data_IF_711598482807
#
_entry.id   IF_711598482807
#
_cell.length_a   1.000
_cell.length_b   1.000
_cell.length_c   1.000
_cell.angle_alpha   90.00
_cell.angle_beta   90.00
_cell.angle_gamma   90.00
#
_symmetry.space_group_name_H-M   'P 1'
#
loop_
_entity.id
_entity.type
_entity.pdbx_description
1 polymer ?
#
# COMPACT_ATOMS: atom_id res chain seq x y z
N UNK A 1 -27.99 -8.00 18.48
CA UNK A 1 -27.92 -6.67 19.00
C UNK A 1 -28.91 -5.71 17.54
N UNK A 2 -29.10 -4.77 18.17
CA UNK A 2 -30.38 -3.87 17.76
C UNK A 2 -29.07 -2.85 16.49
N UNK A 3 -28.97 -3.29 15.03
CA UNK A 3 -28.37 -2.38 14.19
C UNK A 3 -28.99 -0.76 14.37
N UNK A 4 -28.27 0.33 15.06
CA UNK A 4 -28.02 1.35 15.42
C UNK A 4 -28.35 2.12 13.92
N UNK A 5 -29.88 2.13 13.02
CA UNK A 5 -30.02 2.80 12.11
C UNK A 5 -29.93 4.08 12.26
N UNK A 6 -28.78 4.99 11.78
CA UNK A 6 -28.17 6.28 11.88
C UNK A 6 -30.29 6.94 11.64
N UNK A 7 -30.37 8.02 12.06
CA UNK A 7 -31.82 8.54 11.15
C UNK A 7 -31.48 9.08 10.11
N UNK A 8 -32.88 8.97 9.37
CA UNK A 8 -32.69 9.66 7.89
C UNK A 8 -31.99 10.97 7.90
N UNK A 9 -31.21 11.38 6.62
CA UNK A 9 -30.65 12.46 6.47
C UNK A 9 -31.63 13.47 6.01
N UNK A 10 -31.97 14.58 6.99
CA UNK A 10 -33.19 15.21 6.17
C UNK A 10 -32.33 16.89 5.39
N UNK A 11 -32.05 16.52 4.76
CA UNK A 11 -31.39 17.74 3.46
C UNK A 11 -31.91 17.77 2.18
N UNK A 12 -32.34 18.48 1.70
CA UNK A 12 -32.78 18.65 0.51
C UNK A 12 -32.27 18.04 -0.51
N UNK A 13 -30.76 17.94 -0.73
CA UNK A 13 -29.78 17.52 -1.41
C UNK A 13 -29.35 16.23 -1.58
N UNK A 14 -30.01 15.99 0.32
CA UNK A 14 -29.93 14.16 0.24
C UNK A 14 -30.30 12.96 -0.80
N UNK A 15 -31.00 13.23 -1.43
CA UNK A 15 -31.90 12.54 -2.81
C UNK A 15 -30.60 12.51 -3.89
N UNK A 16 -30.36 13.46 -4.21
CA UNK A 16 -29.58 13.91 -5.54
C UNK A 16 -28.31 13.31 -5.52
N UNK A 17 -27.31 13.03 -3.55
CA UNK A 17 -25.74 12.77 -3.79
C UNK A 17 -26.29 11.09 -3.77
N UNK A 18 -27.88 10.79 -3.02
CA UNK A 18 -27.77 9.80 -3.33
C UNK A 18 -27.55 8.86 -4.26
N UNK A 19 -28.29 9.18 -5.29
CA UNK A 19 -28.32 9.23 -6.76
C UNK A 19 -27.12 9.12 -7.40
N UNK A 20 -26.08 9.63 -7.02
CA UNK A 20 -24.96 10.10 -7.76
C UNK A 20 -23.79 8.79 -6.92
N UNK A 21 -24.19 8.58 -5.94
CA UNK A 21 -23.32 7.38 -4.87
C UNK A 21 -24.23 5.88 -5.55
N UNK A 22 -25.26 5.81 -6.26
CA UNK A 22 -25.69 4.28 -6.73
C UNK A 22 -25.04 4.41 -7.89
N UNK A 23 -25.40 5.84 -9.00
CA UNK A 23 -24.39 5.54 -10.32
C UNK A 23 -22.95 5.18 -10.06
N UNK A 24 -22.14 5.70 -8.79
CA UNK A 24 -21.19 5.11 -8.93
C UNK A 24 -20.68 3.38 -8.15
N UNK A 25 -21.42 2.88 -7.77
CA UNK A 25 -22.06 1.52 -7.42
C UNK A 25 -21.92 0.64 -8.26
N UNK A 26 -22.06 0.74 -9.35
CA UNK A 26 -21.91 -0.43 -10.31
C UNK A 26 -20.28 -0.71 -10.67
N UNK A 27 -18.76 0.64 -10.28
CA UNK A 27 -17.85 -0.09 -10.03
C UNK A 27 -17.11 0.15 -8.72
N UNK A 28 -18.04 0.03 -7.78
CA UNK A 28 -17.49 0.42 -5.96
C UNK A 28 -17.72 -1.04 -5.77
N UNK A 29 -16.70 -1.31 -4.57
CA UNK A 29 -16.93 -1.99 -2.98
C UNK A 29 -17.76 -1.40 -2.50
N UNK A 30 -18.70 -2.90 -2.07
CA UNK A 30 -19.39 -2.57 -0.73
C UNK A 30 -18.66 -1.68 0.15
N UNK A 31 -17.99 -1.92 0.85
CA UNK A 31 -16.47 -0.69 1.23
C UNK A 31 -16.52 0.59 0.89
N UNK A 32 -16.55 0.88 -0.15
CA UNK A 32 -16.32 2.19 -0.87
C UNK A 32 -17.69 2.81 -1.15
N UNK A 33 -18.21 2.27 -1.05
CA UNK A 33 -19.64 2.94 -1.12
C UNK A 33 -20.44 3.07 0.15
N UNK A 34 -20.11 2.78 1.53
CA UNK A 34 -20.38 3.02 2.77
C UNK A 34 -19.71 3.81 3.22
N UNK A 35 -18.16 4.13 2.85
CA UNK A 35 -17.36 5.47 3.12
C UNK A 35 -17.99 6.76 1.89
N UNK A 36 -18.40 6.84 1.15
CA UNK A 36 -19.14 7.55 0.24
C UNK A 36 -20.48 8.05 0.99
N UNK A 37 -21.16 6.89 1.74
CA UNK A 37 -22.54 7.06 2.27
C UNK A 37 -22.21 8.39 3.61
N UNK A 38 -20.81 7.82 4.44
CA UNK A 38 -20.44 8.68 5.58
C UNK A 38 -19.82 10.07 5.63
N UNK A 39 -19.09 10.48 4.10
CA UNK A 39 -18.82 11.38 3.32
C UNK A 39 -19.88 12.41 3.39
N UNK A 40 -20.22 11.88 2.26
CA UNK A 40 -21.78 12.41 2.15
C UNK A 40 -22.76 12.86 3.07
N UNK A 41 -23.34 12.13 4.03
CA UNK A 41 -23.73 12.49 4.99
C UNK A 41 -23.24 13.31 6.28
N UNK A 42 -21.96 13.59 6.64
CA UNK A 42 -20.87 14.33 7.20
C UNK A 42 -20.84 15.94 6.87
N UNK A 43 -20.83 15.75 5.29
CA UNK A 43 -20.93 16.88 4.75
C UNK A 43 -22.62 17.88 4.54
N UNK A 44 -23.66 17.16 4.39
CA UNK A 44 -24.84 17.52 4.42
C UNK A 44 -25.39 17.84 5.96
N UNK A 45 -24.88 16.82 6.92
CA UNK A 45 -25.07 17.66 8.29
C UNK A 45 -24.34 18.94 7.88
N UNK A 46 -23.26 18.99 8.02
CA UNK A 46 -22.42 20.95 8.20
C UNK A 46 -23.35 21.52 7.35
N UNK A 47 -23.62 21.42 5.79
CA UNK A 47 -24.11 22.42 5.24
C UNK A 47 -25.58 22.74 5.88
N UNK A 48 -26.30 21.41 6.58
CA UNK A 48 -27.95 22.20 6.83
C UNK A 48 -27.80 22.73 8.43
N UNK A 49 -26.62 22.78 9.04
CA UNK A 49 -26.17 23.63 10.89
C UNK A 49 -25.56 24.91 9.87
N UNK A 50 -24.96 24.90 9.06
CA UNK A 50 -24.00 26.28 8.55
C UNK A 50 -24.15 26.68 7.75
N UNK A 51 -25.18 26.68 6.85
CA UNK A 51 -25.47 26.84 5.66
C UNK A 51 -27.31 26.62 5.58
N UNK A 52 -28.29 26.71 6.13
CA UNK A 52 -29.35 25.71 5.44
C UNK A 52 -30.45 26.52 4.28
N UNK A 53 -30.01 27.34 4.23
CA UNK A 53 -30.16 28.27 2.69
C UNK A 53 -30.16 27.72 1.28
N UNK A 54 -28.76 27.11 1.62
CA UNK A 54 -28.21 25.69 0.52
C UNK A 54 -29.30 24.52 -0.01
N UNK A 55 -30.16 24.46 -0.13
CA UNK A 55 -31.03 23.62 -1.07
C UNK A 55 -31.20 22.94 -2.31
N UNK A 56 -30.16 23.58 -3.30
CA UNK A 56 -30.43 23.69 -4.65
C UNK A 56 -29.03 23.42 -4.71
N UNK A 57 -28.37 22.18 -6.04
CA UNK A 57 -27.02 22.17 -6.24
C UNK A 57 -26.34 23.37 -6.43
N UNK A 58 -27.16 24.23 -7.78
CA UNK A 58 -26.21 25.00 -8.00
C UNK A 58 -26.00 26.25 -6.98
N UNK A 59 -26.79 26.02 -5.99
CA UNK A 59 -26.29 27.40 -5.26
C UNK A 59 -24.94 26.61 -4.17
N UNK A 60 -24.18 25.78 -4.44
CA UNK A 60 -23.45 25.12 -3.55
C UNK A 60 -21.88 26.11 -4.29
N UNK A 61 -21.32 26.76 -3.47
CA UNK A 61 -19.88 27.15 -3.93
C UNK A 61 -18.61 26.77 -3.19
N UNK A 62 -17.43 26.88 -4.19
CA UNK A 62 -16.62 26.34 -3.01
C UNK A 62 -15.81 27.28 -2.15
N UNK A 63 -16.34 28.41 -2.15
CA UNK A 63 -16.15 29.29 -0.60
C UNK A 63 -17.77 30.06 -0.62
N UNK A 64 -18.20 30.18 0.30
CA UNK A 64 -17.77 29.51 1.97
C UNK A 64 -17.94 28.05 2.19
N UNK A 65 -18.87 27.31 0.98
CA UNK A 65 -19.06 25.69 1.64
C UNK A 65 -18.21 24.90 2.00
N UNK A 66 -17.24 24.70 0.50
CA UNK A 66 -16.11 23.32 0.80
C UNK A 66 -15.14 24.13 1.76
N UNK A 67 -14.57 24.95 1.56
CA UNK A 67 -13.66 25.69 2.25
C UNK A 67 -13.35 25.85 3.75
N UNK A 68 -14.64 26.11 3.69
CA UNK A 68 -15.42 26.17 5.57
C UNK A 68 -15.63 24.46 5.93
N UNK A 69 -15.91 23.56 5.11
CA UNK A 69 -16.17 22.41 5.47
C UNK A 69 -14.80 21.65 5.51
N UNK A 70 -13.93 22.24 5.00
CA UNK A 70 -12.50 21.62 5.43
C UNK A 70 -11.95 22.17 6.67
N UNK A 71 -12.23 23.79 7.05
CA UNK A 71 -12.00 24.12 8.43
C UNK A 71 -12.42 23.50 9.25
N UNK A 72 -13.89 23.34 9.45
CA UNK A 72 -14.57 22.08 10.26
C UNK A 72 -14.07 20.91 10.79
N UNK A 73 -13.62 19.89 9.20
CA UNK A 73 -13.50 19.17 9.80
C UNK A 73 -11.66 19.08 10.53
N UNK A 74 -11.09 20.15 10.47
CA UNK A 74 -9.94 20.54 10.98
C UNK A 74 -10.05 20.84 12.54
N UNK A 75 -11.02 21.63 12.61
CA UNK A 75 -11.57 22.24 14.08
C UNK A 75 -12.33 21.05 14.80
N UNK A 76 -12.41 19.75 14.03
CA UNK A 76 -13.34 18.81 14.93
C UNK A 76 -12.47 17.74 16.23
N UNK A 77 -13.18 17.83 17.49
CA UNK A 77 -12.54 17.54 18.63
C UNK A 77 -13.02 15.99 18.82
N UNK A 78 -11.86 15.24 18.82
CA UNK A 78 -10.68 15.22 18.76
C UNK A 78 -10.20 15.65 16.98
N UNK A 79 -9.47 15.88 16.42
CA UNK A 79 -8.97 16.24 15.41
C UNK A 79 -8.73 15.29 14.12
N UNK A 80 -9.51 15.24 13.27
CA UNK A 80 -9.42 14.21 12.74
C UNK A 80 -8.12 13.94 11.65
N UNK A 81 -7.73 12.53 11.80
CA UNK A 81 -6.63 12.77 10.75
C UNK A 81 -5.92 12.92 9.64
N UNK A 82 -5.27 13.57 9.33
CA UNK A 82 -4.82 13.92 7.80
C UNK A 82 -5.25 13.59 6.44
N UNK A 83 -4.82 12.42 6.70
CA UNK A 83 -5.38 10.69 5.61
C UNK A 83 -6.85 10.44 5.61
N UNK A 84 -7.52 11.00 6.77
CA UNK A 84 -9.09 10.80 6.65
C UNK A 84 -9.94 11.71 6.24
N UNK A 85 -9.41 13.80 5.83
CA UNK A 85 -9.56 14.30 5.91
C UNK A 85 -9.81 14.17 4.43
N UNK A 86 -8.27 13.78 3.72
CA UNK A 86 -7.74 13.63 2.32
C UNK A 86 -8.34 12.81 1.59
N UNK A 87 -8.50 11.43 2.32
CA UNK A 87 -10.26 10.36 1.55
C UNK A 87 -11.40 10.98 1.69
N UNK A 88 -12.09 11.62 2.28
CA UNK A 88 -13.13 12.28 2.30
C UNK A 88 -13.06 13.29 1.57
N UNK A 89 -11.72 14.07 1.45
CA UNK A 89 -12.48 15.33 0.02
C UNK A 89 -12.34 14.40 -1.14
N UNK A 90 -10.92 13.43 -1.69
CA UNK A 90 -11.13 12.70 -3.00
C UNK A 90 -12.68 12.08 -3.35
N UNK A 91 -13.18 11.73 -2.09
CA UNK A 91 -15.10 10.67 -1.95
C UNK A 91 -15.76 12.19 -2.73
N UNK A 92 -15.54 13.05 -1.96
CA UNK A 92 -16.76 13.92 -2.08
C UNK A 92 -16.70 14.83 -3.95
N UNK A 93 -15.16 14.91 -4.19
CA UNK A 93 -15.14 15.65 -5.61
C UNK A 93 -14.90 14.22 -6.23
N UNK A 94 -14.97 12.71 -6.33
CA UNK A 94 -15.37 11.97 -6.91
C UNK A 94 -17.33 12.25 -7.17
N UNK A 95 -17.86 12.27 -6.20
CA UNK A 95 -19.24 13.19 -6.27
C UNK A 95 -19.47 13.53 -6.89
N UNK A 96 -19.00 15.18 -6.67
CA UNK A 96 -19.31 16.41 -7.36
C UNK A 96 -18.85 16.24 -9.07
N UNK A 97 -17.94 15.38 -9.44
CA UNK A 97 -18.18 14.75 -10.84
C UNK A 97 -18.97 14.58 -11.32
N UNK A 98 -19.76 13.30 -10.87
CA UNK A 98 -21.00 12.27 -10.87
C UNK A 98 -21.93 13.29 -10.59
N UNK A 99 -22.53 14.33 -9.99
CA UNK A 99 -23.40 15.45 -9.85
C UNK A 99 -23.46 15.95 -10.45
N UNK A 100 -22.15 16.45 -11.28
CA UNK A 100 -21.63 17.45 -12.96
C UNK A 100 -23.03 17.26 -14.00
N UNK A 101 -22.07 15.41 -14.07
CA UNK A 101 -22.43 14.66 -15.27
C UNK A 101 -23.99 14.12 -15.28
N UNK A 102 -24.28 13.87 -14.38
CA UNK A 102 -25.80 13.46 -14.25
C UNK A 102 -27.01 14.93 -14.16
N UNK A 103 -26.57 16.22 -13.37
CA UNK A 103 -27.38 17.08 -13.75
C UNK A 103 -26.83 18.27 -14.61
N UNK A 104 -25.90 18.03 -15.38
CA UNK A 104 -25.56 18.59 -16.59
C UNK A 104 -24.99 20.25 -16.18
N UNK A 105 -24.17 20.34 -14.96
CA UNK A 105 -23.79 21.52 -13.71
C UNK A 105 -22.37 21.37 -13.87
N UNK A 106 -21.50 21.29 -14.68
CA UNK A 106 -20.20 21.50 -14.92
C UNK A 106 -19.38 22.13 -14.00
N UNK A 107 -20.25 23.38 -13.48
CA UNK A 107 -19.18 24.30 -12.26
C UNK A 107 -19.29 23.51 -10.74
N UNK A 108 -19.59 22.49 -10.92
CA UNK A 108 -19.82 21.79 -9.82
C UNK A 108 -18.42 20.40 -9.47
N UNK A 109 -17.13 20.40 -10.71
CA UNK A 109 -16.36 20.16 -10.94
C UNK A 109 -15.26 20.78 -10.46
N UNK A 110 -15.84 22.39 -10.40
CA UNK A 110 -14.32 23.00 -10.12
C UNK A 110 -14.37 23.85 -8.34
N UNK A 111 -15.78 22.79 -7.33
CA UNK A 111 -15.72 23.27 -6.46
C UNK A 111 -14.64 22.84 -5.63
N UNK A 112 -14.33 21.13 -6.29
CA UNK A 112 -12.79 20.80 -5.19
C UNK A 112 -11.81 20.86 -5.99
N UNK A 113 -10.72 21.35 -6.42
CA UNK A 113 -9.89 21.23 -7.48
C UNK A 113 -8.85 20.44 -6.01
N UNK A 114 -7.90 19.89 -7.63
CA UNK A 114 -6.85 18.83 -6.57
C UNK A 114 -5.96 19.45 -5.66
N UNK A 115 -5.29 20.79 -5.80
CA UNK A 115 -4.79 21.62 -4.98
C UNK A 115 -5.08 22.14 -3.73
N UNK A 116 -6.74 21.93 -3.42
CA UNK A 116 -7.46 21.67 -2.10
C UNK A 116 -6.89 20.90 -1.40
N UNK A 117 -6.86 19.67 -2.14
CA UNK A 117 -6.80 18.57 -1.35
C UNK A 117 -4.93 18.32 -0.90
N UNK A 118 -5.12 18.41 0.77
CA UNK A 118 -3.64 17.91 1.50
C UNK A 118 -3.11 17.21 0.73
N UNK A 119 -1.83 17.77 0.66
CA UNK A 119 -0.56 16.19 0.30
C UNK A 119 -0.57 15.09 1.47
N UNK A 120 -0.82 13.78 0.98
CA UNK A 120 -0.65 13.29 2.04
C UNK A 120 0.93 12.77 3.01
N UNK A 121 0.99 13.12 4.07
CA UNK A 121 1.71 12.76 4.81
C UNK A 121 3.10 11.47 4.39
N UNK A 122 4.19 11.30 4.10
CA UNK A 122 4.86 10.06 3.65
C UNK A 122 5.27 9.89 5.16
N UNK A 123 4.38 8.37 5.45
CA UNK A 123 4.78 7.59 6.96
C UNK A 123 5.26 6.50 6.59
N UNK A 124 6.71 6.74 6.90
CA UNK A 124 7.28 5.42 7.02
C UNK A 124 6.44 3.95 7.63
N UNK A 125 6.53 2.90 6.98
CA UNK A 125 6.65 1.55 7.78
C UNK A 125 6.81 1.28 9.00
N UNK A 126 5.85 0.64 10.12
CA UNK A 126 6.36 0.54 11.29
C UNK A 126 5.97 -1.05 11.29
N UNK A 127 7.64 -1.75 11.38
CA UNK A 127 7.24 -3.17 11.57
C UNK A 127 7.59 -3.41 13.03
N UNK A 128 7.16 -4.58 13.28
CA UNK A 128 7.44 -4.54 15.03
C UNK A 128 9.21 -4.65 15.49
N UNK A 129 9.13 -4.06 16.58
CA UNK A 129 10.31 -3.92 17.12
C UNK A 129 10.82 -5.71 17.49
N UNK A 130 12.30 -5.54 17.73
CA UNK A 130 12.90 -7.28 17.35
C UNK A 130 12.24 -7.84 18.57
N UNK A 131 12.10 -7.16 20.12
CA UNK A 131 11.93 -7.51 21.33
C UNK A 131 9.83 -7.87 21.06
N UNK A 132 9.35 -6.63 20.78
CA UNK A 132 7.98 -7.00 20.15
C UNK A 132 7.64 -8.35 19.18
N UNK A 133 8.11 -8.45 18.53
CA UNK A 133 7.94 -9.46 17.42
C UNK A 133 8.56 -11.06 18.40
N UNK A 134 9.31 -10.66 18.69
CA UNK A 134 9.86 -11.98 19.95
C UNK A 134 8.78 -12.63 20.76
N UNK A 135 8.41 -11.58 21.59
CA UNK A 135 7.59 -11.52 22.90
C UNK A 135 6.14 -11.84 22.12
N UNK A 136 5.58 -11.61 21.22
CA UNK A 136 4.40 -11.80 20.23
C UNK A 136 4.61 -13.16 19.89
N UNK A 137 5.51 -13.85 19.00
CA UNK A 137 5.99 -15.06 19.02
C UNK A 137 5.94 -15.95 19.49
N UNK A 138 6.91 -15.99 20.49
CA UNK A 138 6.65 -16.56 21.79
C UNK A 138 5.42 -16.89 22.67
N UNK A 139 4.43 -16.07 23.07
CA UNK A 139 3.14 -16.20 23.44
C UNK A 139 2.05 -16.86 22.20
N UNK A 140 2.23 -16.67 21.14
CA UNK A 140 1.26 -17.26 20.04
C UNK A 140 1.62 -18.53 20.11
N UNK A 141 2.70 -19.04 20.11
CA UNK A 141 2.78 -20.33 19.91
C UNK A 141 2.97 -20.99 21.33
N UNK A 142 3.28 -20.45 22.11
CA UNK A 142 2.74 -21.05 24.09
C UNK A 142 1.50 -21.07 23.83
N UNK A 143 0.50 -20.03 23.60
CA UNK A 143 -1.20 -20.68 23.41
C UNK A 143 -1.60 -21.55 22.82
N UNK A 144 -1.42 -21.21 21.29
CA UNK A 144 -1.20 -22.41 20.25
C UNK A 144 -2.83 -22.52 20.23
N UNK A 145 -3.47 -21.09 20.43
CA UNK A 145 -5.03 -21.15 19.56
C UNK A 145 -5.24 -20.64 18.45
N UNK A 146 -6.13 -20.27 17.89
CA UNK A 146 -6.84 -20.16 16.70
C UNK A 146 -6.08 -18.56 16.75
N UNK A 147 -6.22 -17.91 16.96
CA UNK A 147 -5.78 -16.30 17.46
C UNK A 147 -4.19 -15.85 16.77
N UNK A 148 -3.45 -16.71 17.88
CA UNK A 148 -2.40 -17.40 17.66
C UNK A 148 -1.52 -17.20 16.16
N UNK A 149 -2.62 -18.60 15.64
CA UNK A 149 -1.94 -19.29 14.64
C UNK A 149 -1.92 -18.34 13.63
N UNK A 150 -3.66 -17.46 13.43
CA UNK A 150 -3.68 -16.33 12.41
C UNK A 150 -2.67 -15.34 12.37
N UNK A 151 -2.35 -15.41 13.66
CA UNK A 151 -1.38 -14.24 13.37
C UNK A 151 0.35 -14.31 13.60
N UNK A 152 0.57 -15.77 13.63
CA UNK A 152 1.54 -16.43 13.53
C UNK A 152 1.78 -16.48 11.68
N UNK A 153 0.59 -17.37 10.82
CA UNK A 153 0.69 -17.18 9.79
C UNK A 153 0.64 -15.76 8.67
N UNK A 154 -0.17 -14.35 9.73
CA UNK A 154 0.45 -13.18 9.09
C UNK A 154 1.72 -12.16 8.76
N UNK A 155 2.36 -12.85 10.42
CA UNK A 155 3.86 -12.82 10.29
C UNK A 155 5.00 -13.74 9.12
N UNK A 156 4.68 -14.55 8.76
CA UNK A 156 5.78 -15.76 8.38
C UNK A 156 5.16 -15.53 6.86
N UNK A 157 3.67 -15.31 6.37
CA UNK A 157 3.50 -15.24 4.53
C UNK A 157 3.42 -13.67 4.26
N UNK A 158 3.41 -12.68 5.27
CA UNK A 158 2.77 -11.34 4.76
C UNK A 158 1.50 -11.06 4.29
N UNK A 159 0.74 -11.45 4.42
CA UNK A 159 -0.85 -11.97 3.86
C UNK A 159 -1.75 -10.68 5.27
N UNK A 160 -2.30 -10.34 4.05
CA UNK A 160 -3.70 -9.00 4.85
C UNK A 160 -4.51 -10.08 5.98
N UNK A 161 -4.66 -9.35 7.14
CA UNK A 161 -5.36 -10.20 7.92
C UNK A 161 -7.23 -10.18 7.07
N UNK A 162 -7.49 -9.14 6.22
CA UNK A 162 -8.37 -9.18 5.61
C UNK A 162 -8.37 -10.71 4.48
N UNK A 163 -7.40 -10.94 3.97
CA UNK A 163 -6.66 -11.79 2.97
C UNK A 163 -6.76 -13.71 3.49
N UNK A 164 -6.22 -13.37 5.12
CA UNK A 164 -6.13 -14.55 5.85
C UNK A 164 -7.53 -15.06 6.30
N UNK A 165 -8.69 -14.00 6.68
CA UNK A 165 -10.21 -14.24 6.65
C UNK A 165 -10.57 -15.08 5.59
N UNK A 166 -10.20 -14.45 4.03
CA UNK A 166 -10.79 -14.97 3.25
C UNK A 166 -10.10 -16.52 2.49
N UNK A 167 -8.88 -17.00 3.02
CA UNK A 167 -8.50 -18.17 2.51
C UNK A 167 -9.44 -19.14 2.24
N UNK A 168 -9.23 -20.00 1.41
CA UNK A 168 -10.02 -21.14 0.93
C UNK A 168 -9.27 -22.56 2.22
N UNK A 169 -10.26 -23.74 2.73
CA UNK A 169 -10.19 -24.31 3.40
C UNK A 169 -8.44 -25.31 2.68
N UNK A 170 -8.72 -25.27 1.31
CA UNK A 170 -7.93 -25.68 0.72
C UNK A 170 -6.68 -24.87 -0.22
N UNK A 171 -6.39 -24.07 0.83
CA UNK A 171 -5.52 -22.80 0.06
C UNK A 171 -3.85 -23.12 -0.03
N UNK A 172 -4.04 -24.35 0.46
CA UNK A 172 -2.22 -24.80 0.18
C UNK A 172 -2.15 -25.76 -0.68
N UNK A 173 -1.26 -25.29 -1.46
CA UNK A 173 -1.06 -25.94 -2.97
C UNK A 173 0.48 -26.59 -2.83
N UNK A 174 0.10 -28.08 -3.46
CA UNK A 174 2.14 -28.11 -3.87
C UNK A 174 2.33 -27.17 -4.83
N UNK A 175 3.56 -26.94 -4.92
CA UNK A 175 4.79 -26.10 -6.03
C UNK A 175 5.77 -26.64 -6.34
N UNK A 176 6.09 -28.08 -5.95
CA UNK A 176 7.02 -28.81 -6.47
C UNK A 176 7.56 -29.88 -5.31
N UNK A 177 8.21 -30.23 -5.53
CA UNK A 177 8.72 -32.12 -4.10
C UNK A 177 9.32 -30.98 -3.28
N UNK A 178 8.34 -31.59 -2.42
CA UNK A 178 8.49 -30.90 -0.88
C UNK A 178 8.42 -29.43 -0.77
N UNK A 179 8.04 -28.77 -1.57
CA UNK A 179 7.54 -27.33 -1.99
C UNK A 179 6.19 -27.06 -1.56
N UNK A 180 5.93 -25.54 -0.98
CA UNK A 180 4.46 -25.78 -0.62
C UNK A 180 4.03 -24.07 -1.15
N UNK A 181 3.02 -23.66 -1.39
CA UNK A 181 2.66 -22.28 -1.46
C UNK A 181 1.16 -22.18 -1.24
N UNK A 182 1.00 -21.23 -0.42
CA UNK A 182 -0.25 -21.09 -0.02
C UNK A 182 -0.70 -19.89 -1.47
N UNK A 183 -2.27 -20.27 -1.19
CA UNK A 183 -2.96 -19.61 -2.39
C UNK A 183 -4.19 -18.33 -1.74
N UNK A 184 -3.10 -17.57 -2.40
CA UNK A 184 -4.43 -16.12 -1.61
C UNK A 184 -5.20 -15.53 -2.15
N UNK A 185 -6.53 -15.90 -2.25
CA UNK A 185 -7.79 -15.30 -3.63
C UNK A 185 -7.87 -13.90 -3.49
N UNK A 186 -8.07 -13.63 -4.71
CA UNK A 186 -8.82 -11.87 -5.10
C UNK A 186 -8.66 -11.28 -3.97
N UNK A 187 -8.19 -10.19 -2.90
CA UNK A 187 -8.21 -9.60 -2.15
C UNK A 187 -8.81 -7.97 -2.55
N UNK A 188 -9.26 -7.04 -1.97
CA UNK A 188 -9.11 -5.76 -2.67
C UNK A 188 -8.10 -5.32 -3.70
N UNK A 189 -7.13 -5.64 -3.64
CA UNK A 189 -6.43 -4.84 -4.98
C UNK A 189 -6.82 -5.92 -6.60
N UNK A 190 -7.44 -6.87 -5.80
CA UNK A 190 -7.92 -7.95 -7.41
C UNK A 190 -7.05 -8.80 -7.79
N UNK A 191 -5.73 -8.82 -7.01
CA UNK A 191 -4.77 -9.64 -7.45
C UNK A 191 -4.73 -11.29 -6.33
N UNK A 192 -4.61 -12.07 -7.35
CA UNK A 192 -4.33 -13.36 -6.73
C UNK A 192 -2.86 -13.60 -6.86
N UNK A 193 -2.56 -14.48 -5.83
CA UNK A 193 -0.92 -14.93 -5.48
C UNK A 193 -0.97 -16.00 -5.12
N UNK A 194 0.03 -16.76 -5.55
CA UNK A 194 0.73 -17.64 -4.61
C UNK A 194 1.81 -17.22 -3.78
N UNK A 195 1.63 -17.58 -2.44
CA UNK A 195 3.42 -17.27 -1.32
C UNK A 195 3.30 -18.25 -1.12
N UNK A 196 5.16 -18.54 -1.49
CA UNK A 196 6.01 -19.25 -0.97
C UNK A 196 5.96 -19.98 0.57
N UNK A 197 5.72 -20.88 1.43
CA UNK A 197 5.27 -21.45 2.81
C UNK A 197 6.67 -22.20 2.93
N UNK A 198 7.27 -22.34 3.70
CA UNK A 198 8.50 -23.42 4.35
C UNK A 198 7.34 -24.57 5.48
N UNK A 199 8.29 -25.90 5.91
CA UNK A 199 7.38 -26.65 6.67
C UNK A 199 6.35 -26.02 7.92
N UNK A 200 7.24 -24.69 8.75
CA UNK A 200 6.44 -24.06 9.39
C UNK A 200 5.07 -23.57 8.94
N UNK A 201 5.28 -22.66 7.85
CA UNK A 201 4.19 -21.91 7.33
C UNK A 201 2.52 -23.36 6.70
N UNK A 202 3.34 -24.35 6.63
CA UNK A 202 2.50 -25.48 5.95
C UNK A 202 1.77 -25.83 7.29
N UNK A 203 2.90 -26.03 8.73
CA UNK A 203 2.56 -26.35 9.85
C UNK A 203 1.48 -25.90 10.17
N UNK A 204 1.30 -24.34 10.00
CA UNK A 204 0.42 -23.41 10.62
C UNK A 204 -1.27 -23.48 9.73
N UNK A 205 -0.91 -23.65 8.74
CA UNK A 205 -2.09 -24.21 7.80
C UNK A 205 -2.69 -25.41 8.41
N UNK A 206 -2.08 -26.55 8.90
CA UNK A 206 -3.04 -27.85 9.14
C UNK A 206 -3.14 -27.06 10.48
N UNK A 207 -2.48 -26.75 11.60
CA UNK A 207 -3.33 -26.11 12.82
C UNK A 207 -4.85 -25.23 12.46
N UNK A 208 -4.92 -24.76 11.62
CA UNK A 208 -5.86 -24.24 11.39
C UNK A 208 -7.19 -24.94 11.02
N UNK A 209 -6.65 -25.77 10.11
CA UNK A 209 -7.24 -26.48 9.36
C UNK A 209 -8.08 -27.38 10.91
N UNK A 210 -7.28 -27.67 11.62
CA UNK A 210 -7.69 -28.50 12.94
C UNK A 210 -9.14 -27.78 13.82
N UNK A 211 -8.35 -26.70 13.68
CA UNK A 211 -9.56 -25.63 14.43
C UNK A 211 -10.66 -25.36 14.06
N UNK A 212 -10.45 -25.45 12.75
CA UNK A 212 -11.62 -25.26 11.44
C UNK A 212 -12.57 -26.83 11.51
N UNK A 213 -11.92 -27.84 11.86
CA UNK A 213 -12.77 -29.11 11.96
C UNK A 213 -13.67 -29.33 13.28
N UNK A 214 -12.80 -28.40 14.07
CA UNK A 214 -13.76 -28.37 16.11
C UNK A 214 -14.66 -27.55 15.95
N UNK A 215 -14.63 -26.73 15.31
CA UNK A 215 -15.62 -25.48 14.91
C UNK A 215 -16.96 -26.00 14.51
N UNK A 216 -18.06 -25.97 15.40
CA UNK A 216 -19.24 -26.13 15.12
C UNK A 216 -20.50 -25.57 13.79
N UNK A 217 -19.69 -24.31 13.19
CA UNK A 217 -20.08 -23.78 12.37
C UNK A 217 -20.23 -24.21 10.96
N UNK A 218 -21.10 -24.94 10.08
CA UNK A 218 -20.82 -25.21 8.59
C UNK A 218 -19.91 -24.77 8.25
N UNK A 219 -19.39 -25.90 7.24
CA UNK A 219 -18.29 -25.74 6.36
C UNK A 219 -18.78 -25.03 5.10
N UNK A 220 -18.06 -23.81 5.06
CA UNK A 220 -18.89 -22.97 3.86
C UNK A 220 -17.26 -22.69 3.02
N UNK A 221 -16.24 -23.43 3.09
CA UNK A 221 -15.08 -23.93 2.18
C UNK A 221 -14.03 -22.85 2.83
N UNK A 222 -13.78 -22.34 3.72
CA UNK A 222 -12.91 -21.00 4.11
C UNK A 222 -12.32 -21.81 5.24
N UNK A 223 -10.63 -21.53 5.33
CA UNK A 223 -9.91 -21.96 6.21
C UNK A 223 -10.48 -21.00 7.84
N UNK A 224 -11.30 -20.06 7.94
CA UNK A 224 -11.38 -19.83 9.41
C UNK A 224 -13.53 -19.40 8.79
N UNK A 225 -13.58 -20.21 10.02
CA UNK A 225 -15.30 -19.98 10.96
C UNK A 225 -15.33 -18.65 10.86
N UNK A 226 -16.64 -17.74 9.96
CA UNK A 226 -16.94 -16.65 10.20
C UNK A 226 -18.49 -16.75 11.17
N UNK A 227 -18.30 -15.93 12.28
CA UNK A 227 -19.70 -16.29 13.26
C UNK A 227 -19.93 -14.78 12.74
N UNK A 228 -21.02 -15.26 12.06
CA UNK A 228 -21.96 -14.15 11.29
C UNK A 228 -21.51 -13.57 10.26
N UNK A 229 -20.33 -13.02 10.10
CA UNK A 229 -19.99 -12.08 8.77
C UNK A 229 -18.47 -11.73 9.25
N UNK A 230 -17.95 -11.56 7.90
CA UNK A 230 -16.14 -10.89 7.60
C UNK A 230 -15.55 -10.00 9.04
N UNK A 231 -16.67 -9.18 8.91
CA UNK A 231 -16.37 -7.73 9.80
C UNK A 231 -16.13 -8.47 11.18
N UNK A 232 -17.48 -9.20 11.70
CA UNK A 232 -17.14 -9.97 13.05
C UNK A 232 -16.33 -10.84 13.50
N UNK A 233 -15.42 -11.69 12.78
CA UNK A 233 -14.21 -12.58 12.79
C UNK A 233 -12.74 -10.85 12.45
N UNK A 234 -12.89 -10.08 11.79
CA UNK A 234 -12.23 -9.49 11.97
C UNK A 234 -11.91 -8.50 13.21
N UNK A 235 -13.16 -8.03 13.89
CA UNK A 235 -13.00 -7.64 15.01
C UNK A 235 -12.50 -8.31 16.29
N UNK A 236 -13.08 -10.00 16.14
CA UNK A 236 -12.81 -10.42 16.81
C UNK A 236 -11.13 -11.01 17.12
N UNK A 237 -10.33 -11.01 16.19
CA UNK A 237 -9.30 -10.92 15.83
C UNK A 237 -8.21 -10.11 16.27
N UNK A 238 -8.92 -8.53 16.35
CA UNK A 238 -8.29 -7.39 16.53
C UNK A 238 -8.44 -7.55 18.12
N UNK A 239 -9.20 -7.77 18.88
CA UNK A 239 -9.24 -7.64 20.12
C UNK A 239 -8.88 -9.15 20.47
N UNK A 240 -8.62 -10.07 20.56
CA UNK A 240 -7.80 -10.97 20.73
C UNK A 240 -6.19 -10.24 20.53
N UNK A 241 -5.41 -10.06 19.45
CA UNK A 241 -4.33 -8.58 19.77
C UNK A 241 -4.03 -8.08 20.43
N UNK A 242 -5.23 -7.38 20.75
CA UNK A 242 -5.13 -6.48 21.84
C UNK A 242 -5.47 -7.06 22.94
N UNK A 243 -5.92 -8.03 23.31
CA UNK A 243 -5.62 -8.95 24.74
C UNK A 243 -4.38 -9.34 25.02
N UNK A 244 -3.82 -9.94 24.10
CA UNK A 244 -1.96 -10.22 23.92
C UNK A 244 -1.78 -9.23 24.06
N UNK A 245 -1.35 -8.39 23.48
CA UNK A 245 -0.54 -6.97 23.72
C UNK A 245 -0.98 -6.81 25.30
N UNK A 246 -2.19 -6.24 26.10
CA UNK A 246 -2.50 -6.36 27.20
C UNK A 246 -1.61 -7.22 28.12
N UNK A 247 -1.85 -8.62 28.11
CA UNK A 247 -1.24 -9.52 28.69
C UNK A 247 0.10 -9.56 28.71
N UNK A 248 0.88 -9.11 27.75
CA UNK A 248 2.47 -9.23 27.86
C UNK A 248 3.07 -7.76 28.10
N UNK A 249 2.13 -6.64 28.53
CA UNK A 249 2.29 -5.29 28.71
C UNK A 249 3.03 -4.51 27.98
N UNK A 250 2.10 -4.57 26.48
CA UNK A 250 3.21 -3.83 25.41
C UNK A 250 2.17 -2.68 25.41
N UNK A 251 3.00 -1.73 26.04
CA UNK A 251 2.40 -0.11 26.05
C UNK A 251 1.81 0.07 24.73
N UNK A 252 2.72 0.39 23.73
CA UNK A 252 2.28 0.43 22.24
C UNK A 252 1.06 0.07 21.46
N UNK A 253 0.11 0.42 21.05
CA UNK A 253 -1.01 0.22 20.01
C UNK A 253 -0.08 -0.71 18.88
N UNK A 254 -0.35 -2.20 19.14
CA UNK A 254 -0.10 -3.14 17.52
C UNK A 254 -1.09 -3.31 16.90
N UNK A 255 -0.81 -3.07 15.68
CA UNK A 255 -2.07 -3.51 14.69
C UNK A 255 -1.86 -4.77 14.08
N UNK A 256 -2.37 -5.99 13.16
CA UNK A 256 -2.23 -6.63 11.90
C UNK A 256 -1.61 -6.55 11.34
N UNK A 257 -1.71 -5.26 10.59
CA UNK A 257 -0.44 -4.57 9.36
C UNK A 257 0.99 -4.30 9.65
N UNK A 258 1.27 -4.57 10.83
CA UNK A 258 2.93 -4.52 11.50
C UNK A 258 3.11 -5.57 11.32
N UNK A 259 2.67 -7.08 11.07
CA UNK A 259 3.20 -8.17 11.31
C UNK A 259 3.69 -8.21 9.67
N UNK A 260 2.88 -7.72 8.87
CA UNK A 260 2.89 -7.50 7.37
C UNK A 260 4.43 -6.68 7.06
N UNK A 261 4.53 -5.62 7.66
CA UNK A 261 5.33 -4.61 7.60
C UNK A 261 7.09 -5.45 8.03
N UNK A 262 6.76 -6.07 9.67
CA UNK A 262 7.78 -6.91 9.60
C UNK A 262 8.25 -8.21 8.93
N UNK A 263 7.18 -8.26 8.31
CA UNK A 263 7.63 -9.43 7.17
C UNK A 263 8.35 -8.75 6.09
N UNK A 264 7.89 -7.84 5.35
CA UNK A 264 8.36 -7.43 4.18
C UNK A 264 9.62 -6.18 4.28
N UNK A 265 10.07 -6.31 5.82
CA UNK A 265 11.05 -5.68 6.08
C UNK A 265 12.43 -6.67 6.35
N UNK A 266 11.77 -7.63 7.01
CA UNK A 266 12.79 -8.92 7.03
C UNK A 266 13.03 -9.53 5.76
N UNK A 267 12.48 -10.13 4.77
CA UNK A 267 12.10 -10.50 3.35
C UNK A 267 13.37 -9.64 2.55
N UNK A 268 13.18 -8.18 2.48
CA UNK A 268 14.36 -7.18 2.15
C UNK A 268 15.98 -7.18 2.90
N UNK A 269 15.71 -7.31 4.02
CA UNK A 269 17.20 -7.49 5.41
C UNK A 269 17.75 -8.90 4.56
N UNK A 270 16.85 -10.14 4.29
CA UNK A 270 16.87 -11.32 3.93
C UNK A 270 17.60 -11.05 2.00
N UNK A 271 17.82 -10.31 1.94
CA UNK A 271 17.79 -10.41 0.06
C UNK A 271 17.15 -10.15 -1.11
N UNK A 272 15.90 -10.77 -0.72
CA UNK A 272 14.52 -10.55 -1.31
C UNK A 272 14.36 -9.41 -2.50
N UNK A 273 14.60 -9.93 -3.97
CA UNK A 273 14.65 -8.51 -4.52
C UNK A 273 13.20 -8.18 -4.63
N UNK A 274 13.32 -6.40 -4.76
CA UNK A 274 12.23 -5.65 -4.40
C UNK A 274 10.93 -6.28 -5.83
N UNK A 275 10.58 -6.56 -6.77
CA UNK A 275 9.94 -7.08 -7.77
C UNK A 275 9.47 -8.56 -7.03
N UNK A 276 10.00 -9.36 -6.87
CA UNK A 276 9.97 -10.66 -6.19
C UNK A 276 8.55 -10.18 -4.74
N UNK A 277 9.28 -9.35 -3.78
CA UNK A 277 8.94 -8.96 -2.98
C UNK A 277 7.33 -8.14 -3.02
N UNK A 278 7.33 -7.36 -4.24
CA UNK A 278 5.97 -7.18 -4.64
C UNK A 278 5.03 -7.86 -4.84
N UNK A 279 5.21 -9.10 -5.28
CA UNK A 279 4.81 -10.08 -5.86
C UNK A 279 4.50 -10.96 -5.26
N UNK A 280 5.13 -11.11 -3.77
CA UNK A 280 4.49 -11.71 -2.23
C UNK A 280 4.05 -10.88 -1.67
N UNK A 281 3.70 -9.66 -1.81
CA UNK A 281 2.56 -8.88 -0.61
C UNK A 281 1.66 -8.68 -1.72
N UNK A 282 1.43 -8.72 -3.36
CA UNK A 282 0.65 -8.43 -3.76
C UNK A 282 0.43 -6.87 -4.15
N UNK A 283 1.43 -6.28 -4.17
CA UNK A 283 1.50 -4.95 -4.76
C UNK A 283 1.05 -4.24 -5.99
N UNK A 284 0.33 -3.84 -6.40
CA UNK A 284 -0.27 -3.41 -7.98
C UNK A 284 0.85 -2.54 -7.83
N UNK A 285 1.61 -1.41 -6.61
CA UNK A 285 1.95 0.03 -7.25
C UNK A 285 3.10 -0.63 -6.47
N UNK A 286 3.99 -0.40 -7.20
CA UNK A 286 5.34 0.24 -6.88
C UNK A 286 5.82 0.86 -5.33
N UNK A 287 5.23 1.84 -5.35
CA UNK A 287 4.86 2.62 -3.97
C UNK A 287 4.85 2.26 -2.88
N UNK A 288 3.74 1.25 -3.10
CA UNK A 288 3.46 0.56 -1.88
C UNK A 288 4.73 -0.13 -1.56
N UNK A 289 5.64 -0.58 -2.07
CA UNK A 289 6.80 -1.42 -1.77
C UNK A 289 8.00 -0.81 -1.48
N UNK A 290 7.76 0.05 -2.52
CA UNK A 290 9.05 1.91 -2.20
C UNK A 290 9.54 1.97 -0.49
N UNK A 291 8.24 2.06 0.40
CA UNK A 291 8.21 2.59 1.41
C UNK A 291 9.17 1.35 2.60
N UNK A 292 9.21 0.28 1.97
CA UNK A 292 10.16 -0.60 2.68
C UNK A 292 11.50 -0.42 2.25
N UNK A 293 11.89 0.24 1.23
CA UNK A 293 13.26 0.39 0.98
C UNK A 293 13.68 1.94 1.58
N UNK A 294 13.37 2.45 2.76
CA UNK A 294 13.98 3.44 3.86
C UNK A 294 15.40 2.76 4.09
N UNK A 295 16.25 3.10 3.22
CA UNK A 295 17.65 2.12 2.98
C UNK A 295 18.70 2.88 4.05
N UNK A 296 19.09 2.57 4.84
CA UNK A 296 19.99 3.31 6.05
C UNK A 296 21.03 3.47 5.00
N UNK A 297 22.24 4.22 5.27
CA UNK A 297 23.17 4.34 4.97
C UNK A 297 24.34 2.97 4.83
N UNK A 298 23.96 2.36 6.27
CA UNK A 298 24.17 0.79 6.50
C UNK A 298 24.20 0.09 5.54
N UNK A 299 22.68 -0.11 5.54
CA UNK A 299 22.33 -1.19 4.43
C UNK A 299 22.74 -1.07 3.13
N UNK A 300 22.49 0.52 2.45
CA UNK A 300 23.22 0.76 1.00
C UNK A 300 24.52 0.19 0.82
N UNK A 301 25.62 0.45 2.11
CA UNK A 301 27.75 -0.06 1.71
C UNK A 301 26.88 -1.69 2.02
N UNK A 302 25.87 -2.04 2.82
CA UNK A 302 26.33 -3.95 2.89
C UNK A 302 25.22 -4.74 1.51
N UNK A 303 24.68 -3.42 0.83
CA UNK A 303 24.36 -4.12 -0.48
C UNK A 303 24.98 -4.07 -1.65
N UNK A 304 25.77 -2.93 -0.96
CA UNK A 304 27.41 -1.94 -1.97
C UNK A 304 28.27 -3.68 -2.02
N UNK A 305 28.51 -3.90 -1.14
CA UNK A 305 29.35 -4.71 -0.66
C UNK A 305 28.88 -6.26 -1.30
N UNK A 306 27.70 -6.85 -0.93
CA UNK A 306 27.17 -8.10 -1.44
C UNK A 306 27.10 -8.12 -3.18
N UNK A 307 26.58 -6.98 -3.54
CA UNK A 307 26.87 -6.83 -5.38
C UNK A 307 28.18 -7.15 -5.78
N UNK A 308 29.13 -6.51 -5.09
CA UNK A 308 30.59 -6.61 -5.54
C UNK A 308 31.19 -7.61 -4.88
N UNK A 309 30.67 -8.82 -4.07
CA UNK A 309 31.26 -9.93 -3.53
C UNK A 309 30.35 -11.25 -4.70
N UNK A 310 29.69 -11.14 -4.80
CA UNK A 310 29.02 -12.01 -6.18
C UNK A 310 29.82 -12.00 -7.14
N UNK A 311 30.71 -13.14 -7.48
CA UNK A 311 31.28 -13.56 -9.06
C UNK A 311 30.10 -13.30 -9.68
N UNK A 312 30.75 -12.52 -10.76
CA UNK A 312 29.18 -12.15 -11.94
C UNK A 312 29.66 -13.48 -12.89
N UNK A 313 28.90 -14.27 -12.76
CA UNK A 313 29.18 -15.55 -14.08
C UNK A 313 28.06 -15.24 -15.22
N UNK A 314 28.64 -13.84 -15.69
CA UNK A 314 28.22 -13.88 -16.97
C UNK A 314 28.53 -12.96 -18.22
N UNK A 315 30.16 -12.34 -17.52
CA UNK A 315 30.87 -11.85 -18.76
C UNK A 315 32.52 -13.10 -18.78
N UNK A 316 32.37 -13.79 -20.35
CA UNK A 316 34.14 -13.91 -20.41
C UNK A 316 35.35 -12.81 -19.64
N UNK A 317 35.75 -13.81 -18.90
CA UNK A 317 36.70 -12.57 -18.18
C UNK A 317 37.60 -11.78 -19.76
N UNK A 318 37.71 -11.03 -19.51
CA UNK A 318 39.03 -10.14 -20.29
C UNK A 318 40.23 -10.75 -19.65
N UNK A 319 40.50 -11.70 -19.71
CA UNK A 319 42.38 -11.99 -19.40
C UNK A 319 43.43 -10.44 -19.71
N UNK A 320 43.08 -9.05 -19.04
CA UNK A 320 44.18 -8.49 -18.86
C UNK A 320 43.93 -7.72 -17.30
N UNK A 321 45.19 -7.50 -16.70
CA UNK A 321 45.52 -6.79 -15.71
C UNK A 321 44.62 -5.85 -15.95
N UNK A 322 44.37 -4.94 -14.94
CA UNK A 322 43.20 -3.78 -15.37
C UNK A 322 44.19 -2.97 -15.50
N UNK A 323 44.22 -1.73 -16.33
CA UNK A 323 44.74 -0.70 -17.15
C UNK A 323 44.76 0.55 -15.59
N UNK A 324 46.12 1.21 -15.31
CA UNK A 324 46.30 1.63 -14.42
C UNK A 324 44.99 2.94 -14.80
N UNK A 325 44.43 3.26 -13.81
CA UNK A 325 43.03 4.49 -13.84
C UNK A 325 44.32 5.26 -14.92
N UNK A 326 44.22 5.84 -16.31
CA UNK A 326 44.70 6.71 -16.69
C UNK A 326 44.35 8.19 -16.11
N UNK A 327 45.40 8.32 -15.61
CA UNK A 327 45.61 9.83 -14.42
C UNK A 327 45.50 10.55 -16.07
N UNK A 328 44.86 11.60 -16.68
CA UNK A 328 44.70 12.44 -17.42
C UNK A 328 43.22 12.56 -18.48
N UNK A 329 43.23 13.26 -19.30
CA UNK A 329 42.50 13.42 -20.12
C UNK A 329 41.37 12.80 -20.89
N UNK A 330 42.61 11.29 -21.26
CA UNK A 330 42.18 10.24 -21.56
C UNK A 330 41.42 9.73 -20.69
N UNK A 331 41.45 8.95 -19.61
CA UNK A 331 40.52 8.71 -18.68
C UNK A 331 39.21 9.58 -18.59
N UNK A 332 39.01 10.86 -18.50
CA UNK A 332 37.82 11.96 -18.16
C UNK A 332 37.13 11.53 -19.89
N UNK A 333 37.64 11.73 -20.79
CA UNK A 333 37.19 11.19 -21.97
C UNK A 333 36.38 9.89 -22.17
N UNK A 334 37.11 8.92 -21.65
CA UNK A 334 36.43 7.18 -21.00
C UNK A 334 35.31 7.50 -20.04
N UNK A 335 35.42 8.40 -19.07
CA UNK A 335 34.23 8.39 -17.90
C UNK A 335 33.06 9.06 -19.00
N UNK A 336 33.33 10.01 -19.77
CA UNK A 336 32.16 10.72 -20.29
C UNK A 336 31.69 10.19 -21.24
N UNK A 337 32.13 9.18 -21.91
CA UNK A 337 31.86 7.85 -23.26
C UNK A 337 30.87 7.19 -22.40
N UNK A 338 31.62 6.37 -21.15
CA UNK A 338 30.60 5.73 -20.45
C UNK A 338 29.30 5.88 -19.95
N UNK A 339 29.42 7.54 -19.38
CA UNK A 339 28.35 8.02 -18.69
C UNK A 339 27.01 8.37 -19.88
N UNK A 340 27.62 8.76 -21.67
CA UNK A 340 26.78 8.42 -22.35
C UNK A 340 26.15 7.67 -22.94
N UNK A 341 26.65 6.59 -23.03
CA UNK A 341 26.20 5.36 -23.14
C UNK A 341 24.97 4.68 -22.19
N UNK A 342 25.27 4.97 -21.07
CA UNK A 342 24.69 4.78 -19.66
C UNK A 342 23.03 5.63 -20.36
N UNK A 343 23.00 7.00 -20.09
CA UNK A 343 22.13 7.76 -20.79
C UNK A 343 21.44 7.62 -22.25
N UNK A 344 22.16 7.27 -22.70
CA UNK A 344 21.46 6.60 -24.06
C UNK A 344 20.34 5.29 -23.63
N UNK A 345 21.26 4.05 -23.30
CA UNK A 345 20.31 2.80 -22.55
C UNK A 345 19.00 3.18 -21.67
N UNK A 346 19.40 4.03 -20.57
CA UNK A 346 18.42 4.59 -19.80
C UNK A 346 17.20 4.91 -20.12
N UNK A 347 17.63 6.13 -21.25
CA UNK A 347 16.56 6.60 -21.91
C UNK A 347 15.45 5.84 -22.44
N UNK A 348 15.66 4.41 -23.06
CA UNK A 348 15.04 3.55 -23.77
C UNK A 348 14.24 3.11 -22.66
N UNK A 349 14.47 2.71 -21.49
CA UNK A 349 13.42 2.19 -20.08
C UNK A 349 12.56 3.07 -19.85
N UNK A 350 12.52 4.56 -19.79
CA UNK A 350 11.84 5.22 -19.64
C UNK A 350 10.37 5.32 -20.14
N UNK A 351 9.10 5.07 -19.57
CA UNK A 351 7.76 5.49 -19.97
C UNK A 351 7.31 6.85 -19.72
N UNK A 352 8.10 7.98 -19.39
CA UNK A 352 7.59 9.45 -19.28
C UNK A 352 8.48 10.20 -20.46
N UNK A 353 7.72 10.93 -21.42
CA UNK A 353 7.91 11.26 -22.55
C UNK A 353 9.03 12.81 -21.89
N UNK A 354 8.10 13.50 -20.80
CA UNK A 354 9.22 14.76 -20.60
C UNK A 354 10.59 13.97 -19.64
N UNK A 355 10.45 13.35 -18.95
CA UNK A 355 11.57 12.68 -18.32
C UNK A 355 12.91 12.06 -19.64
N UNK A 356 12.24 11.75 -20.83
CA UNK A 356 12.59 11.21 -22.31
C UNK A 356 13.38 12.81 -22.48
N UNK A 357 12.79 13.44 -22.75
CA UNK A 357 13.30 14.49 -23.91
C UNK A 357 14.38 15.30 -22.58
N UNK A 358 14.00 15.84 -21.04
CA UNK A 358 14.84 15.94 -20.45
C UNK A 358 16.16 15.27 -20.65
N UNK A 359 16.66 14.20 -20.72
CA UNK A 359 17.25 12.92 -20.64
C UNK A 359 18.66 13.07 -21.71
N UNK A 360 17.06 13.23 -23.10
CA UNK A 360 17.95 13.50 -24.34
C UNK A 360 18.82 14.73 -24.28
N UNK A 361 18.03 15.91 -23.82
CA UNK A 361 18.98 17.44 -23.69
C UNK A 361 20.10 17.54 -22.85
N UNK A 362 20.04 16.16 -21.47
CA UNK A 362 21.41 16.16 -20.64
C UNK A 362 22.27 15.52 -21.63
N UNK A 363 21.95 13.93 -22.95
CA UNK A 363 23.30 13.63 -23.43
C UNK A 363 23.57 14.54 -24.69
N UNK A 364 22.82 15.45 -25.06
CA UNK A 364 23.30 16.66 -25.99
C UNK A 364 24.06 17.92 -25.25
N UNK A 365 24.45 17.90 -24.25
CA UNK A 365 24.92 18.60 -23.39
C UNK A 365 25.76 18.24 -23.16
N UNK A 366 26.54 16.58 -22.70
CA UNK A 366 27.58 15.66 -22.99
C UNK A 366 28.37 15.63 -23.75
N UNK A 367 27.47 15.60 -25.36
CA UNK A 367 28.45 15.11 -26.26
C UNK A 367 29.29 16.58 -26.18
N UNK A 368 28.63 17.57 -26.33
CA UNK A 368 29.22 18.82 -26.32
C UNK A 368 30.30 19.14 -25.57
N UNK A 369 30.72 18.64 -24.00
CA UNK A 369 31.51 18.54 -23.48
C UNK A 369 32.52 17.66 -23.63
N UNK A 370 32.71 16.26 -24.74
CA UNK A 370 33.24 15.25 -24.93
C UNK A 370 34.13 16.33 -26.45
N UNK A 371 32.85 16.84 -27.00
CA UNK A 371 34.18 17.14 -28.31
C UNK A 371 34.68 18.05 -27.93
N UNK A 372 34.68 19.62 -26.84
CA UNK A 372 35.41 20.16 -26.57
C UNK A 372 36.79 19.57 -25.87
N UNK A 373 36.32 18.80 -24.98
CA UNK A 373 37.58 17.66 -24.07
C UNK A 373 38.25 17.09 -25.61
N UNK A 374 37.77 16.51 -26.24
CA UNK A 374 39.03 15.80 -27.20
C UNK A 374 39.40 17.15 -28.27
N UNK A 375 39.19 18.44 -27.97
CA UNK A 375 39.97 19.16 -28.97
C UNK A 375 41.14 19.54 -28.00
N UNK A 376 41.08 19.78 -26.69
CA UNK A 376 42.09 20.04 -25.68
C UNK A 376 42.98 18.99 -25.70
N UNK A 377 43.09 17.48 -26.21
CA UNK A 377 43.73 16.79 -26.37
C UNK A 377 44.92 16.79 -28.12
N UNK A 378 44.38 17.78 -28.52
CA UNK A 378 44.86 17.92 -30.02
C UNK A 378 45.44 18.87 -29.87
N UNK A 379 45.46 19.95 -28.97
CA UNK A 379 46.24 21.26 -28.60
C UNK A 379 47.39 20.82 -27.66
#
# INVERSE_FOLDING_TARGET
>A
MKRWRRPPLEHPLAQAFARAIESLCTALTPSSKRQYDIVVRNFLVYLGTEYPEVTHLPQLRRDPHILGWMSHMRAHTPPLATPTCIGRLFALRTIFHELARTHHLPALVDLLLREDIPRSPHTLPRPLSAEQDQLLRQEFLRRNDLGGNVFLLLRYTGVRIGEAVDLSYDCLRPAGPNQWALHVPLGKLKTERMVPVDAFGRDLVHRLRFFRSLDPLPADGRLLARPGSKVALLVQLRDYLHQVCYTLGLSTRIVPHQFRHSYATEMLRSGVSFPVLMKLLGHVNPEMTMRYVDVTLIDLQREFQLARSKPRHLAPQPKTSSPPLRAGLDGLIDSLLATQHLMVTFRRSLANDKARTRLHRLSNRLSKILTETRKLQTS
#
